data_IF_248893979431
#
_entry.id   IF_248893979431
#
_cell.length_a   1.000
_cell.length_b   1.000
_cell.length_c   1.000
_cell.angle_alpha   90.00
_cell.angle_beta   90.00
_cell.angle_gamma   90.00
#
_symmetry.space_group_name_H-M   'P 1'
#
loop_
_entity.id
_entity.type
_entity.pdbx_description
1 polymer ?
#
# COMPACT_ATOMS: atom_id res chain seq x y z
N UNK A 1 2.61 26.55 -47.21
CA UNK A 1 3.28 25.12 -46.37
C UNK A 1 3.15 26.49 -44.89
N UNK A 2 2.37 26.50 -44.29
CA UNK A 2 2.49 27.01 -42.47
C UNK A 2 2.60 26.12 -41.65
N UNK A 3 3.76 26.01 -41.27
CA UNK A 3 4.19 25.35 -39.68
C UNK A 3 3.14 25.89 -38.59
N UNK A 4 2.38 25.15 -38.21
CA UNK A 4 1.85 25.88 -37.03
C UNK A 4 2.86 25.55 -35.42
N UNK A 5 3.20 25.58 -35.31
CA UNK A 5 4.16 25.84 -33.86
C UNK A 5 2.72 26.43 -33.11
N UNK A 6 2.45 25.26 -32.42
CA UNK A 6 1.66 25.46 -31.19
C UNK A 6 2.50 26.56 -30.31
N UNK A 7 1.74 27.13 -28.92
CA UNK A 7 2.12 27.65 -28.24
C UNK A 7 2.83 27.01 -27.04
N UNK A 8 4.58 27.59 -27.11
CA UNK A 8 5.35 26.69 -26.38
C UNK A 8 5.59 27.54 -25.01
N UNK A 9 4.37 26.28 -23.95
CA UNK A 9 4.02 27.14 -22.70
C UNK A 9 5.38 26.02 -21.66
N UNK A 10 5.55 27.74 -21.55
CA UNK A 10 6.74 27.61 -20.51
C UNK A 10 6.32 27.07 -19.13
N UNK A 11 6.53 25.73 -18.89
CA UNK A 11 6.17 24.80 -17.67
C UNK A 11 7.11 25.23 -16.40
N UNK A 12 6.23 26.00 -15.37
CA UNK A 12 7.24 26.33 -14.39
C UNK A 12 7.96 25.21 -13.10
N UNK A 13 7.33 23.84 -13.75
CA UNK A 13 7.20 22.88 -12.66
C UNK A 13 8.02 21.78 -13.24
N UNK A 14 9.37 21.59 -13.89
CA UNK A 14 10.02 20.77 -14.02
C UNK A 14 9.82 19.26 -14.76
N UNK A 15 9.00 19.42 -15.61
CA UNK A 15 8.60 18.92 -16.92
C UNK A 15 9.27 19.76 -18.51
N UNK A 16 10.00 19.21 -18.79
CA UNK A 16 10.44 19.32 -20.38
C UNK A 16 9.26 19.09 -21.08
N UNK A 17 9.67 20.17 -21.88
CA UNK A 17 8.10 19.60 -23.43
C UNK A 17 7.47 18.85 -23.76
N UNK A 18 6.57 18.36 -24.54
CA UNK A 18 6.37 17.32 -25.25
C UNK A 18 7.26 17.30 -26.03
N UNK A 19 8.35 17.63 -26.69
CA UNK A 19 9.50 17.09 -27.65
C UNK A 19 10.58 16.47 -27.20
N UNK A 20 10.75 16.65 -25.69
CA UNK A 20 11.55 15.83 -24.94
C UNK A 20 11.19 14.15 -24.99
N UNK A 21 11.59 13.98 -25.64
CA UNK A 21 11.39 11.93 -25.72
C UNK A 21 11.48 11.18 -25.05
N UNK A 22 11.78 11.77 -23.35
CA UNK A 22 11.86 10.91 -22.06
C UNK A 22 10.64 10.58 -21.57
N UNK A 23 10.49 9.47 -21.58
CA UNK A 23 9.07 8.34 -20.58
C UNK A 23 9.44 9.47 -19.67
N UNK A 24 7.94 9.85 -18.88
CA UNK A 24 7.66 10.68 -17.08
C UNK A 24 7.15 9.70 -16.65
N UNK A 25 7.95 9.29 -15.40
CA UNK A 25 7.92 8.52 -14.15
C UNK A 25 7.23 9.62 -13.14
N UNK A 26 6.26 9.00 -12.11
CA UNK A 26 5.87 10.14 -10.61
C UNK A 26 6.63 8.57 -9.78
N UNK A 27 6.70 8.74 -8.98
CA UNK A 27 7.37 8.23 -7.58
C UNK A 27 6.02 9.25 -6.66
N UNK A 28 4.98 8.54 -6.12
CA UNK A 28 4.41 8.99 -5.06
C UNK A 28 4.91 8.43 -3.84
N UNK A 29 5.45 9.50 -3.03
CA UNK A 29 5.80 9.10 -1.41
C UNK A 29 6.01 10.41 -0.85
N UNK A 30 5.58 10.56 0.26
CA UNK A 30 5.80 11.50 1.32
C UNK A 30 6.97 12.20 1.87
N UNK A 31 7.60 11.27 1.79
CA UNK A 31 9.33 11.61 2.27
C UNK A 31 10.48 11.21 0.67
N UNK A 32 10.34 12.68 0.11
CA UNK A 32 11.45 12.39 -1.22
C UNK A 32 13.31 12.03 -0.82
N UNK A 33 13.12 12.55 0.63
CA UNK A 33 14.60 12.41 1.15
C UNK A 33 14.79 10.78 1.86
N UNK A 34 13.97 10.05 1.91
CA UNK A 34 14.19 8.76 2.25
C UNK A 34 14.95 8.07 1.21
N UNK A 35 16.05 7.07 1.97
CA UNK A 35 16.98 5.86 0.79
C UNK A 35 16.13 5.50 -0.05
N UNK A 36 15.29 4.46 0.21
CA UNK A 36 14.93 3.91 -0.80
C UNK A 36 14.11 4.63 -1.76
N UNK A 37 13.18 5.88 -1.73
CA UNK A 37 12.72 6.78 -2.59
C UNK A 37 13.94 7.67 -3.94
N UNK A 38 14.75 7.95 -2.66
CA UNK A 38 16.04 8.71 -3.76
C UNK A 38 16.53 7.25 -4.82
N UNK A 39 16.68 6.50 -4.02
CA UNK A 39 17.64 4.89 -4.98
C UNK A 39 16.25 4.69 -6.02
N UNK A 40 15.18 4.69 -6.05
CA UNK A 40 14.35 4.37 -6.80
C UNK A 40 14.28 5.95 -7.87
N UNK A 41 14.20 6.69 -7.75
CA UNK A 41 14.56 8.04 -8.40
C UNK A 41 15.89 7.75 -9.38
N UNK A 42 17.25 7.72 -8.96
CA UNK A 42 18.42 7.59 -9.31
C UNK A 42 18.03 6.52 -10.10
N UNK A 43 18.13 5.20 -10.29
CA UNK A 43 17.57 4.39 -11.00
C UNK A 43 16.39 4.45 -11.72
N UNK A 44 15.78 4.89 -12.09
CA UNK A 44 14.48 5.39 -13.09
C UNK A 44 15.33 6.26 -13.97
N UNK A 45 16.27 7.68 -13.55
CA UNK A 45 16.83 8.02 -14.12
C UNK A 45 17.66 7.63 -14.67
N UNK A 46 18.84 6.80 -14.56
CA UNK A 46 19.23 5.79 -15.31
C UNK A 46 19.24 5.15 -16.35
N UNK A 47 17.75 4.92 -16.38
CA UNK A 47 17.11 3.70 -17.04
C UNK A 47 16.35 4.88 -18.38
N UNK A 48 16.62 5.83 -18.19
CA UNK A 48 16.28 7.19 -19.00
C UNK A 48 14.72 7.49 -18.89
N UNK A 49 14.52 7.76 -18.06
CA UNK A 49 13.21 8.38 -17.16
C UNK A 49 13.10 9.39 -16.73
N UNK A 50 12.19 10.33 -16.78
CA UNK A 50 12.49 11.85 -16.60
C UNK A 50 11.36 11.41 -14.95
N UNK A 51 11.90 11.87 -13.97
CA UNK A 51 11.32 11.35 -12.29
C UNK A 51 11.03 12.32 -12.04
N UNK A 52 9.70 12.65 -11.49
CA UNK A 52 9.06 13.38 -10.27
C UNK A 52 8.77 12.72 -8.99
N UNK A 53 8.81 13.33 -7.67
CA UNK A 53 8.88 12.48 -6.57
C UNK A 53 7.63 13.39 -6.44
N UNK A 54 5.80 12.86 -6.24
CA UNK A 54 4.81 13.62 -5.58
C UNK A 54 4.54 13.32 -4.04
N UNK A 55 4.33 13.96 -3.57
CA UNK A 55 3.63 13.47 -2.21
C UNK A 55 1.84 13.65 -2.59
N UNK A 56 1.27 12.27 -2.11
CA UNK A 56 0.23 12.21 -3.06
C UNK A 56 -0.90 12.70 -1.94
N UNK A 57 -1.00 13.55 -1.26
CA UNK A 57 -1.35 14.29 -0.21
C UNK A 57 -1.40 15.80 -0.38
N UNK A 58 -0.54 16.22 -1.39
CA UNK A 58 -0.52 17.53 -2.60
C UNK A 58 -1.12 17.39 -3.60
N UNK A 59 -1.77 15.82 -4.22
CA UNK A 59 -2.56 16.03 -5.24
C UNK A 59 -4.18 16.35 -5.40
N UNK A 60 -4.57 16.45 -6.20
CA UNK A 60 -6.09 16.92 -6.13
C UNK A 60 -6.40 16.23 -7.48
N UNK A 61 -7.47 15.29 -7.48
CA UNK A 61 -8.52 14.54 -8.21
C UNK A 61 -9.64 15.64 -8.46
N UNK A 62 -9.92 16.15 -10.10
CA UNK A 62 -11.35 16.13 -10.48
C UNK A 62 -11.25 15.23 -11.30
N UNK A 63 -12.98 14.96 -11.20
CA UNK A 63 -13.56 13.60 -11.87
C UNK A 63 -14.95 14.72 -12.70
N UNK A 64 -14.75 14.73 -13.95
CA UNK A 64 -16.35 15.29 -14.32
C UNK A 64 -17.06 13.68 -15.72
N UNK A 65 -17.87 14.04 -16.44
CA UNK A 65 -18.15 13.22 -17.60
C UNK A 65 -17.11 12.90 -18.55
N UNK A 66 -16.12 14.06 -18.34
CA UNK A 66 -14.91 13.55 -19.85
C UNK A 66 -13.93 12.69 -18.86
N UNK A 67 -14.27 12.14 -17.31
CA UNK A 67 -13.33 11.22 -16.87
C UNK A 67 -12.45 12.20 -15.84
N UNK A 68 -11.42 11.79 -15.32
CA UNK A 68 -11.16 11.86 -14.14
C UNK A 68 -9.69 12.34 -14.46
N UNK A 69 -8.41 13.39 -13.49
CA UNK A 69 -7.61 13.93 -13.69
C UNK A 69 -6.96 14.46 -12.85
N UNK A 70 -5.94 14.56 -12.49
CA UNK A 70 -4.96 14.51 -11.53
C UNK A 70 -4.25 16.06 -11.39
N UNK A 71 -4.38 16.81 -10.38
CA UNK A 71 -3.61 18.36 -10.78
C UNK A 71 -2.54 18.23 -9.70
N UNK A 72 -1.29 18.50 -9.87
CA UNK A 72 -0.31 19.02 -9.00
C UNK A 72 -0.42 20.59 -8.47
N UNK A 73 -0.69 21.50 -7.47
CA UNK A 73 -0.76 22.74 -7.40
C UNK A 73 -0.96 23.33 -8.56
N UNK A 74 -2.45 23.04 -9.19
CA UNK A 74 -2.86 23.66 -10.36
C UNK A 74 -2.62 23.16 -11.52
N UNK A 75 -1.63 22.36 -11.57
CA UNK A 75 -0.99 21.87 -12.81
C UNK A 75 -1.61 20.52 -13.22
N UNK A 76 -2.17 20.34 -14.04
CA UNK A 76 -2.19 18.61 -14.25
C UNK A 76 -1.18 17.67 -14.45
N UNK A 77 -1.12 16.69 -13.89
CA UNK A 77 0.27 15.68 -14.05
C UNK A 77 -0.06 14.61 -14.83
N UNK A 78 0.91 14.40 -15.32
CA UNK A 78 0.88 14.15 -17.05
C UNK A 78 1.82 12.38 -16.75
N UNK A 79 1.68 11.67 -16.87
CA UNK A 79 2.85 10.55 -16.66
C UNK A 79 2.53 9.48 -17.56
N UNK A 80 3.68 8.41 -17.67
CA UNK A 80 3.33 7.40 -18.44
C UNK A 80 3.89 6.11 -17.49
N UNK A 81 4.30 6.44 -15.92
CA UNK A 81 3.73 5.25 -15.05
C UNK A 81 3.85 6.04 -13.62
N UNK A 82 3.41 5.16 -12.82
CA UNK A 82 3.87 5.31 -11.51
C UNK A 82 4.23 4.52 -10.84
N UNK A 83 5.03 4.38 -9.64
CA UNK A 83 5.63 3.98 -8.45
C UNK A 83 4.80 4.70 -6.98
N UNK A 84 3.87 3.70 -6.68
CA UNK A 84 3.41 4.14 -5.45
C UNK A 84 3.94 3.98 -4.45
N UNK A 85 4.22 4.51 -3.22
CA UNK A 85 5.01 4.45 -2.07
C UNK A 85 3.86 5.14 -1.04
N UNK A 86 2.62 4.03 -1.07
CA UNK A 86 1.99 4.42 0.16
C UNK A 86 1.67 3.99 1.10
N UNK A 87 2.06 5.02 2.43
CA UNK A 87 2.34 4.76 3.86
C UNK A 87 0.84 4.13 4.41
N UNK A 88 1.10 3.35 5.58
CA UNK A 88 -0.09 3.52 6.40
C UNK A 88 -1.11 4.25 5.93
N UNK A 89 -0.61 5.26 7.32
CA UNK A 89 -1.62 6.98 7.63
C UNK A 89 -2.14 7.29 6.38
N UNK A 90 -1.96 7.06 5.01
CA UNK A 90 -2.72 7.98 4.00
C UNK A 90 -3.15 6.55 3.14
N UNK A 91 -3.35 5.27 3.13
CA UNK A 91 -3.85 4.34 2.67
C UNK A 91 -4.59 4.32 1.75
N UNK A 92 -5.77 4.95 2.51
CA UNK A 92 -7.59 5.48 2.30
C UNK A 92 -7.39 6.58 0.70
N UNK A 93 -6.26 7.22 1.45
CA UNK A 93 -6.41 8.55 -0.01
C UNK A 93 -5.58 8.13 -0.63
N UNK A 94 -4.31 7.75 -0.65
CA UNK A 94 -3.77 7.30 -1.73
C UNK A 94 -3.89 6.69 -2.30
N UNK A 95 -4.62 5.41 -2.04
CA UNK A 95 -5.37 4.43 -3.02
C UNK A 95 -6.19 4.98 -3.80
N UNK A 96 -6.84 6.64 -3.37
CA UNK A 96 -7.76 6.60 -4.57
C UNK A 96 -6.76 7.28 -5.65
N UNK A 97 -5.97 8.22 -4.86
CA UNK A 97 -5.02 9.00 -6.47
C UNK A 97 -4.28 7.84 -6.94
N UNK A 98 -3.97 6.58 -6.41
CA UNK A 98 -3.58 5.78 -7.40
C UNK A 98 -4.98 5.14 -8.56
N UNK A 99 -5.53 5.34 -7.88
CA UNK A 99 -6.84 4.10 -8.50
C UNK A 99 -6.96 5.19 -9.99
N UNK A 100 -6.76 6.59 -9.66
CA UNK A 100 -7.42 7.62 -10.43
C UNK A 100 -6.28 7.85 -11.90
N UNK A 101 -4.90 7.39 -11.19
CA UNK A 101 -3.64 7.41 -12.49
C UNK A 101 -4.22 6.03 -13.45
N UNK A 102 -4.29 4.85 -12.78
CA UNK A 102 -4.85 3.51 -13.48
C UNK A 102 -6.28 3.85 -14.05
N UNK A 103 -7.45 4.83 -14.11
CA UNK A 103 -7.96 5.17 -14.51
C UNK A 103 -7.88 6.09 -16.32
N UNK A 104 -6.71 6.58 -15.98
CA UNK A 104 -6.11 7.24 -16.99
C UNK A 104 -5.39 6.81 -17.59
N UNK A 105 -5.11 5.14 -17.60
CA UNK A 105 -4.38 4.62 -18.16
C UNK A 105 -2.88 4.70 -17.91
N UNK A 106 -2.56 5.00 -16.83
CA UNK A 106 -1.05 5.02 -16.59
C UNK A 106 -0.70 3.62 -15.94
N UNK A 107 0.46 3.51 -16.41
CA UNK A 107 1.11 1.64 -15.89
C UNK A 107 1.32 1.87 -14.63
N UNK A 108 1.07 0.88 -13.55
CA UNK A 108 0.70 1.22 -11.84
C UNK A 108 1.76 0.12 -11.71
N UNK A 109 2.87 0.25 -10.51
CA UNK A 109 3.36 -0.71 -10.10
C UNK A 109 3.79 -0.66 -8.21
N UNK A 110 2.96 -0.93 -7.71
CA UNK A 110 2.02 -1.88 -7.70
C UNK A 110 0.60 -0.97 -7.81
N UNK A 111 -0.65 -2.31 -8.78
CA UNK A 111 -2.19 -1.39 -8.58
C UNK A 111 -2.79 -1.01 -6.79
N UNK A 112 -3.65 -0.08 -7.22
CA UNK A 112 -4.51 0.13 -6.53
C UNK A 112 -5.06 -1.15 -5.11
N UNK A 113 -5.75 -1.65 -6.03
CA UNK A 113 -6.49 -2.82 -5.32
C UNK A 113 -5.33 -3.94 -4.33
N UNK A 114 -3.81 -4.08 -5.40
CA UNK A 114 -2.91 -4.48 -4.60
C UNK A 114 -2.25 -4.36 -3.39
N UNK A 115 -1.85 -2.49 -3.19
CA UNK A 115 -2.13 -1.94 -2.15
C UNK A 115 -2.91 -2.28 -1.15
N UNK A 116 -4.56 -1.95 -1.18
CA UNK A 116 -5.83 -2.21 -0.68
C UNK A 116 -5.75 -3.57 0.28
N UNK A 117 -5.54 -4.63 -0.45
CA UNK A 117 -5.90 -5.94 -0.28
C UNK A 117 -4.10 -6.34 0.32
N UNK A 118 -3.39 -5.92 0.43
CA UNK A 118 -2.15 -6.02 1.36
C UNK A 118 -2.41 -5.37 3.01
N UNK A 119 -3.10 -4.53 2.99
CA UNK A 119 -3.39 -3.57 4.19
C UNK A 119 -4.02 -4.13 5.31
N UNK A 120 -5.13 -4.97 4.49
CA UNK A 120 -6.19 -5.62 5.31
C UNK A 120 -6.03 -6.99 5.68
N UNK A 121 -5.16 -7.28 7.18
CA UNK A 121 -4.68 -8.64 7.33
C UNK A 121 -5.81 -9.88 7.14
N UNK A 122 -7.00 -9.64 7.58
CA UNK A 122 -8.05 -10.33 7.32
C UNK A 122 -8.41 -10.90 5.30
N UNK A 123 -8.46 -9.47 4.53
CA UNK A 123 -8.69 -10.06 3.39
C UNK A 123 -7.40 -10.83 2.81
N UNK A 124 -6.08 -10.30 3.12
CA UNK A 124 -5.03 -11.06 2.12
C UNK A 124 -5.15 -12.55 3.11
N UNK A 125 -5.35 -12.79 3.99
CA UNK A 125 -5.63 -14.13 4.72
C UNK A 125 -6.59 -15.22 3.85
N UNK A 126 -7.53 -14.23 3.85
CA UNK A 126 -8.83 -14.84 2.83
C UNK A 126 -8.19 -14.95 1.28
N UNK A 127 -7.64 -14.25 0.71
CA UNK A 127 -6.61 -14.61 -0.78
C UNK A 127 -5.56 -15.40 -0.72
N UNK A 128 -4.62 -15.52 0.35
CA UNK A 128 -3.40 -16.40 0.79
C UNK A 128 -4.46 -18.09 0.37
N UNK A 129 -5.40 -18.07 1.27
CA UNK A 129 -6.40 -19.31 1.73
C UNK A 129 -6.95 -19.98 0.20
N UNK A 130 -7.71 -18.79 -0.23
CA UNK A 130 -7.76 -19.53 -1.87
C UNK A 130 -7.36 -19.64 -2.76
N UNK A 131 -5.78 -19.12 -2.73
CA UNK A 131 -4.94 -19.49 -3.60
C UNK A 131 -4.76 -20.85 -2.73
N UNK A 132 -4.84 -21.58 -1.92
CA UNK A 132 -4.25 -23.03 -1.66
C UNK A 132 -2.43 -22.30 -0.69
N UNK A 133 -2.68 -21.22 -0.18
CA UNK A 133 -1.41 -21.31 0.25
C UNK A 133 -1.33 -21.26 1.97
N UNK A 134 -0.02 -22.01 2.64
CA UNK A 134 -0.57 -22.29 3.79
C UNK A 134 -0.43 -21.11 4.88
N UNK A 135 -1.59 -21.01 5.82
CA UNK A 135 -1.55 -19.84 6.64
C UNK A 135 -1.70 -20.03 7.99
N UNK A 136 -1.51 -19.36 8.95
CA UNK A 136 -2.31 -19.66 10.40
C UNK A 136 -3.34 -19.37 10.61
N UNK A 137 -4.36 -20.20 11.04
CA UNK A 137 -5.68 -20.05 11.53
C UNK A 137 -5.41 -18.86 11.93
N UNK A 138 -6.52 -18.13 11.15
CA UNK A 138 -7.00 -16.73 11.70
C UNK A 138 -8.86 -17.09 11.92
N UNK A 139 -9.40 -16.33 13.22
CA UNK A 139 -10.37 -16.11 13.78
C UNK A 139 -10.85 -14.60 13.60
N UNK A 140 -11.84 -13.84 12.91
CA UNK A 140 -11.70 -12.38 13.29
C UNK A 140 -13.09 -12.59 14.34
N UNK A 141 -12.74 -11.75 15.11
CA UNK A 141 -13.76 -11.60 16.28
C UNK A 141 -14.56 -10.60 16.23
N UNK A 142 -15.94 -10.85 16.08
CA UNK A 142 -16.71 -9.36 15.76
C UNK A 142 -17.68 -9.23 17.16
N UNK A 143 -17.61 -9.90 17.93
CA UNK A 143 -17.68 -9.66 18.96
C UNK A 143 -16.52 -10.02 20.27
N UNK A 144 -16.73 -9.35 21.81
CA UNK A 144 -16.07 -9.86 22.97
C UNK A 144 -16.76 -11.25 23.26
N UNK A 145 -17.86 -11.57 22.96
CA UNK A 145 -18.29 -13.08 23.38
C UNK A 145 -17.95 -14.12 22.50
N UNK A 146 -17.24 -13.53 21.64
CA UNK A 146 -17.01 -14.63 20.26
C UNK A 146 -15.32 -14.87 20.62
N UNK A 147 -14.66 -14.17 21.58
CA UNK A 147 -13.26 -14.07 21.67
C UNK A 147 -12.61 -16.18 21.97
N UNK A 148 -13.65 -16.80 23.22
CA UNK A 148 -12.78 -17.67 23.67
C UNK A 148 -13.31 -18.86 22.46
N UNK A 149 -14.28 -18.86 21.40
CA UNK A 149 -14.31 -19.50 20.13
C UNK A 149 -13.14 -19.28 19.20
N UNK A 150 -13.05 -18.12 19.59
CA UNK A 150 -12.05 -17.87 18.16
C UNK A 150 -10.04 -17.94 18.67
N UNK A 151 -9.98 -18.19 20.18
CA UNK A 151 -8.61 -18.90 20.82
C UNK A 151 -8.75 -20.26 20.54
N UNK A 152 -10.12 -20.93 20.90
CA UNK A 152 -9.83 -22.15 20.38
C UNK A 152 -9.81 -22.50 19.33
N UNK A 153 -10.29 -21.82 17.87
CA UNK A 153 -10.12 -22.34 16.80
C UNK A 153 -8.64 -22.03 16.11
N UNK A 154 -8.04 -21.07 17.06
CA UNK A 154 -6.78 -20.86 16.63
C UNK A 154 -5.51 -21.75 16.88
N UNK A 155 -5.93 -22.61 17.71
CA UNK A 155 -5.59 -23.94 18.77
C UNK A 155 -5.03 -23.43 20.00
N UNK A 156 -5.91 -22.97 20.24
CA UNK A 156 -5.65 -22.18 22.17
C UNK A 156 -4.82 -21.27 22.24
N UNK A 157 -4.02 -21.31 23.55
CA UNK A 157 -2.97 -20.36 23.97
C UNK A 157 -1.92 -20.87 23.86
N UNK A 158 -0.54 -20.42 24.08
CA UNK A 158 -0.86 -18.97 23.33
C UNK A 158 -0.76 -18.68 22.05
N UNK A 159 -1.47 -17.58 21.81
CA UNK A 159 -1.74 -17.22 20.45
C UNK A 159 -1.65 -15.54 20.28
N UNK A 160 -1.89 -15.18 19.18
CA UNK A 160 -1.06 -13.97 18.93
C UNK A 160 -3.11 -13.36 18.62
N UNK A 161 -3.24 -11.94 19.16
CA UNK A 161 -4.38 -10.74 18.82
C UNK A 161 -3.86 -9.62 18.03
N UNK A 162 -4.41 -9.54 16.84
CA UNK A 162 -4.12 -8.03 16.14
C UNK A 162 -5.19 -7.75 15.56
N UNK A 163 -5.07 -6.27 15.17
CA UNK A 163 -5.60 -5.30 14.03
C UNK A 163 -5.76 -5.83 13.04
N UNK A 164 -7.10 -5.64 11.80
CA UNK A 164 -6.81 -6.31 10.24
C UNK A 164 -6.02 -4.96 9.85
N UNK A 165 -6.01 -4.03 10.42
CA UNK A 165 -5.43 -2.83 9.83
C UNK A 165 -4.15 -2.40 10.78
N UNK A 166 -3.01 -2.22 10.25
CA UNK A 166 -2.12 -1.83 11.28
C UNK A 166 -0.47 -1.76 10.67
N UNK A 167 0.75 -1.31 10.95
CA UNK A 167 2.12 -1.03 10.40
C UNK A 167 3.23 -1.48 11.61
N UNK A 168 4.21 -2.10 11.27
CA UNK A 168 5.16 -2.18 12.34
C UNK A 168 5.17 -2.76 13.65
N UNK A 169 4.16 -3.93 13.59
CA UNK A 169 4.16 -4.64 14.96
C UNK A 169 3.59 -4.02 15.88
N UNK A 170 2.82 -2.51 15.29
CA UNK A 170 1.86 -2.02 16.57
C UNK A 170 0.33 -2.57 16.45
N UNK A 171 -0.44 -2.85 17.39
CA UNK A 171 -1.23 -3.25 17.41
C UNK A 171 -1.15 -5.26 17.13
N UNK A 172 0.13 -5.89 17.16
CA UNK A 172 0.54 -7.09 17.55
C UNK A 172 0.62 -7.79 18.61
N UNK A 173 -0.14 -8.80 19.29
CA UNK A 173 0.46 -9.05 20.97
C UNK A 173 0.37 -10.27 20.73
N UNK A 174 1.34 -11.16 21.36
CA UNK A 174 1.32 -12.51 21.68
C UNK A 174 0.79 -12.76 22.90
N UNK A 175 -0.49 -13.41 23.54
CA UNK A 175 -0.92 -13.51 24.78
C UNK A 175 -0.82 -15.11 25.30
N UNK A 176 -0.34 -15.25 26.22
CA UNK A 176 -0.28 -16.74 26.91
C UNK A 176 -1.90 -16.94 27.54
N UNK A 177 -2.96 -16.45 27.69
CA UNK A 177 -3.96 -16.37 28.74
C UNK A 177 -5.52 -15.65 27.95
N UNK A 178 -6.30 -16.20 28.35
CA UNK A 178 -7.43 -16.05 28.05
C UNK A 178 -7.87 -14.79 28.38
N UNK A 179 -7.65 -14.06 29.82
CA UNK A 179 -7.90 -12.60 30.32
C UNK A 179 -7.04 -11.68 29.33
N UNK A 180 -6.00 -12.08 29.17
CA UNK A 180 -5.17 -11.03 28.09
C UNK A 180 -5.99 -10.83 26.64
N UNK A 181 -6.45 -12.04 26.45
CA UNK A 181 -7.20 -12.18 24.98
C UNK A 181 -8.24 -11.27 25.31
N UNK A 182 -9.28 -11.11 26.10
CA UNK A 182 -10.23 -10.29 26.20
C UNK A 182 -9.96 -9.10 26.25
N UNK A 183 -9.00 -8.46 27.24
CA UNK A 183 -8.97 -7.34 27.41
C UNK A 183 -8.42 -6.70 26.34
N UNK A 184 -7.56 -7.60 25.46
CA UNK A 184 -7.19 -6.72 23.93
C UNK A 184 -7.84 -6.51 23.26
N UNK A 185 -9.12 -7.94 22.82
CA UNK A 185 -10.08 -7.33 21.59
C UNK A 185 -10.70 -6.46 22.37
N UNK A 186 -11.25 -6.46 23.59
CA UNK A 186 -12.36 -5.63 24.14
C UNK A 186 -11.99 -4.27 24.20
N UNK A 187 -10.53 -4.03 24.15
CA UNK A 187 -9.61 -2.13 23.63
C UNK A 187 -10.13 -2.04 22.42
N UNK A 188 -9.74 -3.24 21.68
CA UNK A 188 -9.75 -3.26 20.27
C UNK A 188 -11.28 -2.68 19.52
N UNK A 189 -12.15 -3.28 20.11
CA UNK A 189 -13.68 -3.22 19.48
C UNK A 189 -14.13 -1.33 20.06
N UNK A 190 -13.34 -1.32 21.35
CA UNK A 190 -14.08 -0.15 21.96
C UNK A 190 -13.16 1.00 20.86
N UNK A 191 -12.08 1.37 20.15
CA UNK A 191 -11.52 1.27 19.11
C UNK A 191 -12.11 1.80 17.78
N UNK A 192 -13.11 0.68 17.43
CA UNK A 192 -13.34 0.45 16.45
C UNK A 192 -12.67 -0.10 15.40
N UNK A 193 -11.81 -1.22 15.82
CA UNK A 193 -10.71 -1.40 14.99
C UNK A 193 -11.43 -3.21 15.34
N UNK A 194 -11.22 -3.93 14.20
CA UNK A 194 -11.39 -5.20 13.63
C UNK A 194 -10.35 -6.33 14.38
N UNK A 195 -10.47 -6.47 15.44
CA UNK A 195 -9.27 -7.91 15.88
C UNK A 195 -9.87 -8.77 15.51
N UNK A 196 -8.35 -9.77 15.25
CA UNK A 196 -8.20 -10.94 14.79
C UNK A 196 -7.38 -11.62 15.68
N UNK A 197 -8.12 -13.22 16.13
CA UNK A 197 -7.02 -14.12 17.21
C UNK A 197 -6.40 -15.09 15.78
N UNK A 198 -5.22 -15.20 16.03
CA UNK A 198 -4.34 -16.19 15.41
C UNK A 198 -3.27 -17.08 16.05
N UNK A 199 -3.48 -18.14 15.43
CA UNK A 199 -2.27 -19.45 16.09
C UNK A 199 -0.84 -18.92 16.48
N UNK A 200 -0.10 -18.83 17.21
CA UNK A 200 0.87 -18.55 17.11
C UNK A 200 2.22 -19.74 16.35
N UNK A 201 3.06 -19.33 16.03
CA UNK A 201 3.87 -20.15 14.98
C UNK A 201 5.05 -19.64 16.15
N UNK A 202 4.63 -21.42 16.65
CA UNK A 202 6.34 -20.76 17.92
C UNK A 202 7.36 -21.34 17.28
N UNK A 203 7.94 -22.27 16.38
CA UNK A 203 8.88 -22.40 15.55
C UNK A 203 9.79 -21.48 15.06
N UNK A 204 8.74 -20.14 14.56
CA UNK A 204 9.51 -19.13 13.96
C UNK A 204 10.50 -18.22 15.08
N UNK A 205 9.83 -18.18 16.24
CA UNK A 205 10.54 -17.45 17.02
C UNK A 205 10.36 -15.67 17.57
N UNK A 206 9.14 -15.86 16.40
CA UNK A 206 9.19 -14.21 16.23
C UNK A 206 10.03 -13.47 14.88
N UNK A 207 10.68 -14.66 14.16
CA UNK A 207 11.47 -13.94 13.24
C UNK A 207 10.54 -14.08 11.67
N UNK A 208 10.78 -13.38 11.08
CA UNK A 208 10.36 -13.10 9.63
C UNK A 208 11.47 -13.43 8.81
N UNK A 209 10.75 -13.77 7.18
CA UNK A 209 11.48 -13.78 6.38
C UNK A 209 10.84 -12.80 5.40
N UNK A 210 11.33 -11.51 5.15
CA UNK A 210 11.10 -10.44 3.72
C UNK A 210 11.22 -11.00 2.18
N UNK A 211 10.79 -11.33 1.33
CA UNK A 211 10.96 -11.63 0.20
C UNK A 211 10.97 -10.74 -0.55
N UNK A 212 11.39 -10.25 -1.34
CA UNK A 212 11.38 -9.38 -2.39
C UNK A 212 10.78 -9.75 -3.72
N UNK A 213 10.29 -9.72 -4.65
CA UNK A 213 9.93 -10.47 -5.74
C UNK A 213 9.34 -9.10 -6.86
N UNK A 214 10.07 -9.55 -7.98
CA UNK A 214 10.26 -8.59 -8.98
C UNK A 214 9.75 -9.57 -10.41
N UNK A 215 8.77 -8.92 -11.44
CA UNK A 215 8.61 -9.79 -12.22
C UNK A 215 7.72 -11.06 -11.87
N UNK A 216 7.63 -11.70 -10.75
CA UNK A 216 7.01 -12.59 -10.36
C UNK A 216 8.49 -14.18 -10.49
N UNK A 217 9.34 -13.27 -9.65
CA UNK A 217 11.20 -13.83 -9.44
C UNK A 217 11.62 -13.16 -8.41
N UNK A 218 12.07 -14.16 -6.81
CA UNK A 218 12.45 -14.08 -6.08
C UNK A 218 13.97 -12.65 -6.72
N UNK A 219 13.97 -12.12 -6.02
CA UNK A 219 15.41 -10.72 -6.29
C UNK A 219 15.98 -10.79 -5.27
N UNK A 220 15.86 -10.71 -3.98
CA UNK A 220 16.28 -10.80 -2.52
C UNK A 220 15.32 -11.24 -1.51
N UNK A 221 16.36 -11.71 -0.61
CA UNK A 221 15.59 -12.35 0.89
C UNK A 221 16.59 -11.51 2.39
N UNK A 222 15.41 -11.46 2.93
CA UNK A 222 16.57 -10.55 4.31
C UNK A 222 15.65 -11.63 5.64
#
# INVERSE_FOLDING_TARGET
MMQNQGPAVRLKNGWRSAADMDPRLVILSRGPRLYSTRRLAEEAEKAGWAVRILDPLSLTVVVDEKGGRIFHRGWPVECEAVIPRIGYSITRRGVAIVRQFEQMGVIILNPSLSIQQSRDKLLASQLMADAGVPIPVTAHVASIEDTDRAIARAGGVPCVVKATEGTQGSGVFLVDNHQQAHQLVQQMLERGMRPLVQTYIEESHGQDIRVFVVGGKVTAAM
#
